data_IF_406538158203
#
_entry.id   IF_406538158203
#
_cell.length_a   1.000
_cell.length_b   1.000
_cell.length_c   1.000
_cell.angle_alpha   90.00
_cell.angle_beta   90.00
_cell.angle_gamma   90.00
#
_symmetry.space_group_name_H-M   'P 1'
#
loop_
_entity.id
_entity.type
_entity.pdbx_description
1 polymer ?
#
# COMPACT_ATOMS: atom_id res chain seq x y z
N UNK A 1 1.42 -5.33 -22.74
CA UNK A 1 1.05 -5.70 -21.35
C UNK A 1 2.44 -5.41 -21.34
N UNK A 2 3.21 -6.72 -21.87
CA UNK A 2 4.35 -7.39 -21.12
C UNK A 2 5.49 -6.09 -21.58
N UNK A 3 5.56 -5.41 -22.21
CA UNK A 3 6.60 -4.51 -22.36
C UNK A 3 6.40 -3.39 -21.21
N UNK A 4 4.91 -3.06 -20.48
CA UNK A 4 5.01 -1.66 -19.09
C UNK A 4 5.39 -2.91 -18.16
N UNK A 5 5.46 -4.04 -18.32
CA UNK A 5 5.89 -4.58 -17.11
C UNK A 5 7.44 -5.11 -17.16
N UNK A 6 7.73 -5.03 -18.14
CA UNK A 6 9.58 -4.93 -18.00
C UNK A 6 10.05 -3.80 -18.00
N UNK A 7 9.13 -2.67 -18.22
CA UNK A 7 9.84 -1.41 -18.44
C UNK A 7 10.02 -0.77 -16.68
N UNK A 8 8.52 -1.52 -15.98
CA UNK A 8 9.07 -0.87 -14.68
C UNK A 8 9.58 -1.76 -13.56
N UNK A 9 9.46 -3.39 -14.27
CA UNK A 9 9.84 -3.90 -13.32
C UNK A 9 12.64 -3.47 -13.55
N UNK A 10 12.56 -2.87 -14.68
CA UNK A 10 13.54 -2.35 -14.88
C UNK A 10 14.04 -1.17 -14.40
N UNK A 11 13.31 -0.18 -14.16
CA UNK A 11 12.84 0.72 -12.99
C UNK A 11 13.32 0.65 -11.66
N UNK A 12 12.31 -0.32 -11.49
CA UNK A 12 12.60 -0.79 -9.91
C UNK A 12 13.80 -1.28 -9.60
N UNK A 13 14.38 -2.32 -10.57
CA UNK A 13 15.35 -2.34 -10.38
C UNK A 13 16.72 -1.81 -10.14
N UNK A 14 16.70 -0.45 -10.65
CA UNK A 14 17.35 0.85 -10.61
C UNK A 14 17.20 1.08 -9.77
N UNK A 15 16.03 0.65 -8.84
CA UNK A 15 16.19 1.90 -7.69
C UNK A 15 16.51 0.55 -6.02
N UNK A 16 16.70 -0.65 -6.72
CA UNK A 16 17.64 -1.49 -5.42
C UNK A 16 18.15 -1.46 -4.22
N UNK A 17 19.34 -0.35 -4.88
CA UNK A 17 20.15 0.63 -3.52
C UNK A 17 19.04 1.13 -2.45
N UNK A 18 18.01 2.15 -3.36
CA UNK A 18 16.76 2.91 -2.29
C UNK A 18 15.86 1.79 -1.76
N UNK A 19 15.39 0.52 -1.82
CA UNK A 19 15.09 -0.06 -1.19
C UNK A 19 15.72 -0.92 -0.25
N UNK A 20 17.12 -1.35 -0.13
CA UNK A 20 17.79 -1.73 0.48
C UNK A 20 17.89 -0.56 1.74
N UNK A 21 18.02 0.40 1.36
CA UNK A 21 18.55 1.35 2.47
C UNK A 21 17.08 1.49 3.16
N UNK A 22 15.68 1.40 3.01
CA UNK A 22 14.45 1.42 3.34
C UNK A 22 14.56 0.09 4.25
N UNK A 23 15.44 -0.68 3.85
CA UNK A 23 15.21 -2.17 4.74
C UNK A 23 15.97 -1.86 5.96
N UNK A 24 17.43 -1.34 5.71
CA UNK A 24 17.67 -0.89 7.02
C UNK A 24 16.93 -0.15 8.02
N UNK A 25 16.45 0.66 7.37
CA UNK A 25 15.54 1.83 8.46
C UNK A 25 14.37 1.23 8.73
N UNK A 26 13.44 0.67 8.07
CA UNK A 26 12.12 -0.58 9.01
C UNK A 26 12.92 -1.40 9.97
N UNK A 27 14.33 -2.20 9.98
CA UNK A 27 14.58 -3.07 10.77
C UNK A 27 15.05 -2.20 11.81
N UNK A 28 15.86 -0.43 11.71
CA UNK A 28 16.26 0.17 12.78
C UNK A 28 15.24 0.55 13.42
N UNK A 29 13.82 0.73 13.09
CA UNK A 29 12.61 1.21 13.27
C UNK A 29 12.13 -0.14 14.64
N UNK A 30 12.62 -0.76 14.10
CA UNK A 30 11.64 -2.28 14.43
C UNK A 30 12.48 -2.66 15.81
N UNK A 31 13.89 -2.45 15.81
CA UNK A 31 14.62 -2.72 17.47
C UNK A 31 14.00 -1.61 18.19
N UNK A 32 14.10 -0.12 17.23
CA UNK A 32 14.05 0.87 18.94
C UNK A 32 12.34 1.43 19.42
N UNK A 33 11.50 0.71 18.30
CA UNK A 33 9.91 0.20 18.95
C UNK A 33 9.81 -0.90 19.78
N UNK A 34 10.25 -2.06 19.34
CA UNK A 34 10.05 -3.43 19.61
C UNK A 34 8.82 -4.09 19.34
N UNK A 35 8.42 -3.65 18.30
CA UNK A 35 6.77 -3.62 17.54
C UNK A 35 7.13 -4.47 15.86
N UNK A 36 6.43 -5.67 15.95
CA UNK A 36 6.58 -6.33 14.19
C UNK A 36 5.44 -5.76 14.00
N UNK A 37 4.26 -4.86 14.06
CA UNK A 37 3.55 -4.30 12.96
C UNK A 37 4.38 -2.98 12.13
N UNK A 38 5.43 -2.53 13.08
CA UNK A 38 5.78 -1.46 12.65
C UNK A 38 6.05 -1.71 11.26
N UNK A 39 7.46 -3.16 11.20
CA UNK A 39 8.06 -3.43 10.11
C UNK A 39 6.86 -3.56 8.60
N UNK A 40 6.12 -4.18 8.97
CA UNK A 40 5.00 -4.27 7.60
C UNK A 40 4.27 -3.08 7.12
N UNK A 41 4.37 -2.17 8.51
CA UNK A 41 3.96 -0.66 8.35
C UNK A 41 4.81 0.07 7.15
N UNK A 42 5.71 0.00 7.49
CA UNK A 42 7.16 0.95 7.02
C UNK A 42 7.51 -0.06 5.57
N UNK A 43 7.58 -1.10 5.65
CA UNK A 43 8.21 -2.23 4.37
C UNK A 43 6.62 -1.49 3.29
N UNK A 44 6.02 -1.38 3.60
CA UNK A 44 4.63 -1.69 2.90
C UNK A 44 4.45 -0.35 1.99
N UNK A 45 4.86 0.76 3.00
CA UNK A 45 4.49 2.13 2.49
C UNK A 45 5.58 2.75 1.76
N UNK A 46 6.65 2.06 1.80
CA UNK A 46 7.79 2.23 0.90
C UNK A 46 7.80 1.46 -0.59
N UNK A 47 7.24 0.09 -0.39
CA UNK A 47 7.17 -0.45 -1.31
C UNK A 47 6.60 0.16 -2.57
N UNK A 48 5.05 -0.06 -2.12
CA UNK A 48 4.34 0.88 -2.65
C UNK A 48 4.39 2.44 -3.00
N UNK A 49 5.03 3.10 -2.70
CA UNK A 49 5.53 4.34 -2.76
C UNK A 49 6.03 4.47 -3.77
N UNK A 50 7.23 3.69 -3.82
CA UNK A 50 8.45 3.63 -5.03
C UNK A 50 7.24 2.72 -6.04
N UNK A 51 6.44 1.92 -6.09
CA UNK A 51 5.88 1.22 -7.47
C UNK A 51 4.86 2.28 -7.93
N UNK A 52 4.16 3.14 -7.38
CA UNK A 52 3.71 4.57 -7.50
C UNK A 52 3.85 5.63 -8.22
N UNK A 53 5.32 5.74 -7.80
CA UNK A 53 6.33 6.64 -8.37
C UNK A 53 6.94 6.44 -9.82
N UNK A 54 6.34 4.82 -10.46
CA UNK A 54 6.85 4.76 -11.49
C UNK A 54 5.78 5.73 -12.59
N UNK A 55 4.87 5.86 -12.06
CA UNK A 55 3.55 6.48 -12.59
C UNK A 55 4.46 8.48 -13.12
N UNK A 56 4.94 8.59 -12.07
CA UNK A 56 5.42 9.58 -12.06
C UNK A 56 6.69 10.07 -13.37
N UNK A 57 7.64 8.96 -13.52
CA UNK A 57 8.36 8.69 -14.31
C UNK A 57 7.74 8.82 -15.65
N UNK A 58 6.22 8.05 -16.19
CA UNK A 58 5.69 8.02 -16.93
C UNK A 58 5.01 9.28 -17.32
N UNK A 59 4.59 9.92 -16.72
CA UNK A 59 4.09 11.86 -16.93
C UNK A 59 5.39 12.77 -17.27
N UNK A 60 6.55 12.56 -16.59
CA UNK A 60 7.78 12.88 -16.83
C UNK A 60 8.18 13.94 -18.26
N UNK A 61 8.73 14.59 -18.34
CA UNK A 61 8.38 15.10 -19.77
C UNK A 61 7.42 15.14 -20.69
N UNK A 62 6.33 15.41 -20.46
CA UNK A 62 5.14 14.87 -21.20
C UNK A 62 4.90 13.53 -22.01
N UNK A 63 5.47 12.48 -20.87
CA UNK A 63 5.23 11.14 -21.66
C UNK A 63 4.06 10.37 -21.78
N UNK A 64 3.45 10.37 -21.23
CA UNK A 64 2.03 10.22 -21.66
C UNK A 64 1.42 10.39 -22.95
N UNK A 65 1.86 11.43 -23.74
CA UNK A 65 1.48 11.80 -24.99
C UNK A 65 2.32 10.43 -25.90
N UNK A 66 3.99 9.96 -25.56
CA UNK A 66 4.27 9.05 -26.60
C UNK A 66 4.05 7.51 -26.40
N UNK A 67 3.39 7.79 -24.52
CA UNK A 67 2.98 5.72 -24.35
C UNK A 67 1.81 5.85 -24.84
N UNK A 68 0.85 6.73 -25.14
CA UNK A 68 -0.53 6.59 -25.53
C UNK A 68 -0.09 6.57 -27.30
N UNK A 69 0.56 6.90 -27.83
CA UNK A 69 1.05 6.53 -29.47
C UNK A 69 1.39 5.03 -29.34
N UNK A 70 1.69 4.20 -28.69
CA UNK A 70 2.15 2.91 -29.14
C UNK A 70 0.26 2.29 -28.66
N UNK A 71 0.66 1.07 -29.31
CA UNK A 71 -0.48 0.20 -29.16
C UNK A 71 -1.48 -0.34 -28.12
N UNK A 72 -1.32 0.68 -27.18
CA UNK A 72 -1.47 0.45 -25.61
C UNK A 72 -2.79 1.14 -25.16
N UNK A 73 -3.64 0.56 -24.67
CA UNK A 73 -5.13 1.31 -24.43
C UNK A 73 -5.02 1.49 -23.07
N UNK A 74 -5.36 2.88 -22.84
CA UNK A 74 -5.25 3.73 -21.25
C UNK A 74 -6.18 2.88 -20.44
N UNK A 75 -7.26 1.60 -20.79
CA UNK A 75 -7.79 1.01 -19.58
C UNK A 75 -6.38 -0.56 -18.99
N UNK A 76 -6.03 -0.57 -20.18
CA UNK A 76 -4.63 -1.90 -20.14
C UNK A 76 -3.41 -1.05 -18.93
N UNK A 77 -3.44 0.36 -19.45
CA UNK A 77 -2.16 1.15 -18.60
C UNK A 77 -2.64 0.84 -16.99
N UNK A 78 -4.09 1.47 -16.69
CA UNK A 78 -5.09 1.53 -15.40
C UNK A 78 -4.24 0.41 -14.50
N UNK A 79 -5.05 -0.75 -15.43
CA UNK A 79 -4.69 -2.49 -14.90
C UNK A 79 -3.41 -2.66 -14.33
N UNK A 80 -2.47 -2.55 -14.83
CA UNK A 80 -1.38 -2.50 -14.84
C UNK A 80 -0.53 -2.32 -13.89
N UNK A 81 -0.92 -0.86 -13.64
CA UNK A 81 -0.41 0.00 -12.47
C UNK A 81 -0.98 -0.49 -10.88
N UNK A 82 -1.84 -0.62 -11.01
CA UNK A 82 -2.82 -1.38 -10.07
C UNK A 82 -2.51 -2.97 -9.69
N UNK A 83 -2.00 -3.41 -10.85
CA UNK A 83 -1.60 -4.93 -10.76
C UNK A 83 0.12 -4.87 -9.64
N UNK A 84 0.80 -3.58 -10.47
CA UNK A 84 1.76 -3.34 -10.03
C UNK A 84 1.91 -3.12 -8.76
N UNK A 85 1.22 -2.51 -7.93
CA UNK A 85 0.67 -1.74 -6.46
C UNK A 85 0.73 -3.30 -5.65
N UNK A 86 -0.29 -4.31 -6.55
CA UNK A 86 -0.74 -5.36 -5.88
C UNK A 86 0.87 -6.57 -5.65
N UNK A 87 1.44 -6.72 -6.63
CA UNK A 87 2.60 -7.48 -6.71
C UNK A 87 3.78 -6.15 -5.33
N UNK A 88 3.90 -5.17 -5.39
CA UNK A 88 4.49 -4.50 -4.47
C UNK A 88 4.07 -4.15 -2.96
N UNK A 89 2.88 -4.58 -2.91
CA UNK A 89 2.56 -4.86 -1.67
C UNK A 89 2.35 -6.51 -1.16
N UNK A 90 2.78 -6.95 -1.92
CA UNK A 90 2.97 -8.86 -1.72
C UNK A 90 4.00 -8.93 -1.39
N UNK A 91 4.93 -8.24 -2.55
CA UNK A 91 6.67 -8.41 -1.91
C UNK A 91 6.87 -7.84 -0.78
N UNK A 92 6.46 -6.67 -0.49
CA UNK A 92 6.68 -6.07 0.75
C UNK A 92 6.60 -6.78 2.24
N UNK A 93 5.15 -7.73 2.03
CA UNK A 93 5.12 -8.26 3.10
C UNK A 93 5.70 -9.74 3.29
N UNK A 94 6.01 -10.30 2.03
CA UNK A 94 7.07 -11.38 2.11
C UNK A 94 8.33 -10.83 2.37
N UNK A 95 8.81 -9.94 2.24
CA UNK A 95 10.20 -9.07 2.40
C UNK A 95 10.12 -8.65 4.23
N UNK A 96 8.89 -8.62 4.37
CA UNK A 96 8.79 -8.03 6.20
C UNK A 96 9.00 -9.73 6.79
N UNK A 97 8.40 -10.82 6.37
CA UNK A 97 8.58 -11.74 6.98
C UNK A 97 9.89 -12.45 7.17
N UNK A 98 10.47 -12.29 6.03
CA UNK A 98 12.29 -12.46 6.07
C UNK A 98 13.02 -11.93 7.02
N UNK A 99 12.52 -10.35 7.00
CA UNK A 99 13.34 -9.55 7.85
C UNK A 99 13.33 -9.90 9.07
N UNK A 100 11.47 -9.89 9.66
CA UNK A 100 11.39 -10.32 10.71
C UNK A 100 12.01 -11.51 11.44
N UNK A 101 12.13 -12.67 10.77
CA UNK A 101 12.83 -14.06 10.74
C UNK A 101 14.51 -14.14 11.30
N UNK A 102 14.70 -12.68 10.77
CA UNK A 102 16.66 -12.48 10.87
C UNK A 102 16.28 -11.71 12.25
N UNK A 103 15.42 -11.00 12.42
CA UNK A 103 15.38 -10.12 13.72
C UNK A 103 15.82 -10.98 14.88
N UNK A 104 14.44 -11.44 14.55
CA UNK A 104 14.25 -12.63 16.07
C UNK A 104 15.52 -13.33 16.43
N UNK A 105 16.45 -13.89 15.60
CA UNK A 105 17.34 -14.26 16.01
C UNK A 105 18.91 -13.42 16.74
N UNK A 106 18.62 -11.92 16.97
CA UNK A 106 19.09 -11.31 17.51
C UNK A 106 18.29 -10.84 18.51
N UNK A 107 17.05 -10.80 18.48
CA UNK A 107 16.09 -9.77 19.36
C UNK A 107 14.60 -10.65 19.68
N UNK A 108 14.82 -11.38 20.92
CA UNK A 108 13.89 -12.73 21.25
C UNK A 108 12.60 -11.66 21.49
N UNK A 109 12.67 -10.33 21.93
CA UNK A 109 11.25 -9.76 22.40
C UNK A 109 10.90 -9.34 20.78
N UNK A 110 11.37 -9.84 19.95
CA UNK A 110 10.32 -9.34 18.54
C UNK A 110 9.34 -10.66 18.07
N UNK A 111 9.78 -11.38 18.72
CA UNK A 111 9.25 -13.20 18.71
C UNK A 111 7.75 -12.73 18.65
N UNK A 112 7.19 -13.08 17.84
CA UNK A 112 5.53 -12.94 17.96
C UNK A 112 4.62 -14.38 17.87
N UNK A 113 3.46 -14.85 18.04
CA UNK A 113 2.88 -16.22 17.69
C UNK A 113 2.68 -15.95 16.20
N UNK A 114 2.97 -17.45 15.63
CA UNK A 114 2.34 -17.50 14.23
C UNK A 114 1.26 -17.07 13.87
N UNK A 115 -0.02 -17.07 14.72
CA UNK A 115 -0.98 -16.45 14.12
C UNK A 115 -0.99 -14.72 14.30
N UNK A 116 -0.29 -14.10 15.55
CA UNK A 116 -0.48 -12.72 15.06
C UNK A 116 0.37 -12.41 14.11
N UNK A 117 1.45 -13.40 12.91
CA UNK A 117 2.27 -12.92 12.21
C UNK A 117 1.73 -12.79 11.08
N UNK A 118 0.71 -13.88 11.20
CA UNK A 118 -0.32 -13.91 9.64
C UNK A 118 -1.66 -12.54 9.70
N UNK A 119 -2.20 -12.45 10.89
CA UNK A 119 -2.87 -11.64 10.95
C UNK A 119 -2.27 -9.93 10.64
N UNK A 120 -0.89 -10.03 11.21
CA UNK A 120 -0.47 -8.20 11.09
C UNK A 120 0.18 -8.28 9.48
N UNK A 121 0.74 -9.80 8.83
CA UNK A 121 0.86 -9.66 7.66
C UNK A 121 -0.25 -9.25 6.49
N UNK A 122 -1.48 -9.71 6.98
CA UNK A 122 -3.10 -9.58 6.21
C UNK A 122 -3.25 -7.77 6.53
N UNK A 123 -3.18 -7.41 7.60
CA UNK A 123 -3.63 -6.18 7.79
C UNK A 123 -2.78 -5.16 7.11
N UNK A 124 -1.29 -5.54 6.83
CA UNK A 124 -0.24 -4.68 6.46
C UNK A 124 -0.22 -4.96 4.65
N UNK A 125 -0.54 -5.91 4.10
CA UNK A 125 -1.04 -6.10 3.15
C UNK A 125 -2.69 -5.23 2.33
N UNK A 126 -3.44 -5.25 3.30
CA UNK A 126 -4.49 -4.68 3.46
C UNK A 126 -4.62 -2.95 3.13
N UNK A 127 -3.13 -2.13 4.10
CA UNK A 127 -2.96 -0.83 4.42
C UNK A 127 -2.22 -0.23 2.89
N UNK A 128 -1.34 -1.45 2.56
CA UNK A 128 -0.85 -1.32 1.34
C UNK A 128 -1.51 -1.13 0.29
N UNK A 129 -2.73 -1.94 -0.15
CA UNK A 129 -3.56 -2.09 -1.36
C UNK A 129 -4.36 -0.91 -1.14
N UNK A 130 -4.44 -0.27 0.50
CA UNK A 130 -5.68 0.88 0.29
C UNK A 130 -4.45 2.02 0.20
N UNK A 131 -3.57 2.37 0.73
CA UNK A 131 -2.32 3.37 0.39
C UNK A 131 -2.21 3.00 -1.69
N UNK A 132 -1.97 2.43 -2.34
CA UNK A 132 -1.61 2.65 -3.44
C UNK A 132 -2.73 2.63 -4.29
N UNK A 133 -4.58 2.41 -3.46
CA UNK A 133 -5.50 2.36 -4.05
C UNK A 133 -6.00 3.86 -4.20
N UNK A 134 -5.46 4.85 -3.00
CA UNK A 134 -5.49 5.92 -2.92
C UNK A 134 -5.00 6.82 -3.84
N UNK A 135 -3.89 6.31 -3.55
CA UNK A 135 -2.41 6.88 -4.54
C UNK A 135 -2.61 7.01 -6.39
N UNK A 136 -2.76 6.20 -6.82
CA UNK A 136 -2.83 5.91 -7.98
C UNK A 136 -3.35 6.49 -8.35
N UNK A 137 -4.97 6.87 -8.47
CA UNK A 137 -5.89 7.93 -9.15
C UNK A 137 -5.39 9.25 -8.52
N UNK A 138 -4.71 9.81 -7.56
CA UNK A 138 -4.11 10.84 -7.17
C UNK A 138 -2.84 11.01 -8.00
N UNK A 139 -1.91 10.24 -8.75
CA UNK A 139 -0.81 10.16 -9.47
C UNK A 139 -1.45 10.71 -10.85
N UNK A 140 -2.23 9.68 -11.31
CA UNK A 140 -2.97 9.60 -12.12
C UNK A 140 -3.26 11.08 -12.76
N UNK A 141 -4.20 12.10 -11.99
CA UNK A 141 -4.88 13.39 -12.12
C UNK A 141 -4.46 14.67 -11.89
N UNK A 142 -3.62 14.29 -10.64
CA UNK A 142 -2.65 15.85 -10.53
C UNK A 142 -1.34 16.35 -10.61
N UNK A 143 -0.40 14.75 -11.13
CA UNK A 143 0.76 14.74 -11.19
C UNK A 143 1.43 14.62 -9.40
N UNK A 144 2.65 14.40 -9.34
CA UNK A 144 3.75 14.29 -8.32
C UNK A 144 2.94 15.25 -7.22
N UNK A 145 4.03 16.27 -7.54
CA UNK A 145 3.45 17.31 -6.75
C UNK A 145 2.32 17.93 -6.18
N UNK A 146 1.23 18.01 -6.78
CA UNK A 146 0.20 18.08 -6.25
C UNK A 146 -0.54 16.70 -5.28
N UNK A 147 -0.32 15.96 -6.01
CA UNK A 147 -0.74 14.79 -5.29
C UNK A 147 -0.25 14.27 -4.18
N UNK A 148 1.46 14.24 -3.31
CA UNK A 148 2.12 14.38 -2.66
C UNK A 148 1.10 15.36 -1.41
N UNK A 149 0.84 16.69 -1.89
CA UNK A 149 0.62 17.87 -1.16
C UNK A 149 -1.10 17.20 -0.30
N UNK A 150 -2.08 16.98 -1.34
CA UNK A 150 -3.18 16.52 -1.14
C UNK A 150 -3.62 14.89 -0.47
N UNK A 151 -2.73 13.70 -0.48
CA UNK A 151 -2.10 12.74 0.15
C UNK A 151 -1.49 12.99 1.48
N UNK A 152 -0.75 14.24 1.82
CA UNK A 152 -0.58 14.70 3.39
C UNK A 152 -2.07 15.14 3.80
N UNK A 153 -2.51 16.11 3.08
CA UNK A 153 -3.89 16.79 3.85
C UNK A 153 -4.84 15.38 3.88
N UNK A 154 -5.40 14.51 2.89
CA UNK A 154 -6.13 13.38 3.30
C UNK A 154 -5.60 12.88 4.85
N UNK A 155 -3.98 11.94 4.55
CA UNK A 155 -3.58 11.79 6.18
C UNK A 155 -3.58 12.89 7.43
N UNK A 156 -3.77 14.06 7.31
CA UNK A 156 -3.77 14.84 8.05
C UNK A 156 -5.08 14.68 8.64
N UNK A 157 -6.45 14.93 7.94
CA UNK A 157 -7.59 14.71 8.11
C UNK A 157 -7.98 13.53 8.90
N UNK A 158 -7.39 12.36 8.59
CA UNK A 158 -7.62 11.06 9.41
C UNK A 158 -7.12 11.34 10.53
N UNK A 159 -5.82 11.24 10.61
CA UNK A 159 -5.15 11.62 12.00
C UNK A 159 -6.04 12.45 12.56
N UNK A 160 -6.46 13.91 12.82
CA UNK A 160 -7.24 14.46 13.24
C UNK A 160 -8.51 13.71 13.59
N UNK A 161 -9.39 13.17 13.03
CA UNK A 161 -10.61 12.67 13.17
C UNK A 161 -10.22 11.00 14.28
N UNK A 162 -9.13 10.56 13.32
CA UNK A 162 -8.95 9.89 15.07
C UNK A 162 -8.37 10.19 16.01
N UNK A 163 -8.41 11.67 16.80
CA UNK A 163 -7.49 12.21 17.52
C UNK A 163 -9.20 12.34 18.44
N UNK A 164 -10.00 13.26 17.32
CA UNK A 164 -10.84 13.68 17.82
C UNK A 164 -12.22 12.25 18.36
N UNK A 165 -12.07 10.93 17.76
CA UNK A 165 -12.77 10.04 17.95
C UNK A 165 -12.31 9.52 19.64
N UNK A 166 -10.77 9.47 19.55
CA UNK A 166 -10.24 9.01 20.72
C UNK A 166 -10.60 9.74 21.76
N UNK A 167 -10.71 11.37 21.90
CA UNK A 167 -10.99 11.88 22.52
C UNK A 167 -12.66 11.95 22.74
N UNK A 168 -13.50 11.97 22.01
CA UNK A 168 -14.96 11.36 22.42
C UNK A 168 -15.26 10.68 23.24
N UNK A 169 -14.38 9.37 23.51
CA UNK A 169 -14.68 8.39 24.27
C UNK A 169 -15.43 7.24 23.47
N UNK A 170 -15.96 7.30 22.17
CA UNK A 170 -16.75 6.27 21.13
C UNK A 170 -16.19 5.61 21.36
N UNK A 171 -14.85 5.24 20.76
CA UNK A 171 -13.94 4.21 20.81
C UNK A 171 -14.00 2.88 21.95
N UNK A 172 -14.17 3.94 23.18
CA UNK A 172 -14.44 2.98 24.29
C UNK A 172 -15.67 1.86 24.51
N UNK A 173 -16.85 3.30 23.82
CA UNK A 173 -18.20 2.09 23.88
C UNK A 173 -18.36 1.56 22.51
N UNK A 174 -17.48 1.83 21.55
CA UNK A 174 -17.92 0.34 20.86
C UNK A 174 -16.88 -0.56 20.86
N UNK A 175 -16.03 -0.51 22.12
CA UNK A 175 -14.78 -1.78 22.49
C UNK A 175 -15.53 -2.62 23.33
N UNK A 176 -16.54 -2.09 24.69
CA UNK A 176 -17.71 -2.53 25.16
C UNK A 176 -18.71 -3.35 24.60
N UNK A 177 -19.10 -3.20 23.38
CA UNK A 177 -19.80 -3.72 22.26
C UNK A 177 -19.70 -5.20 22.12
N UNK A 178 -20.99 -5.92 21.55
CA UNK A 178 -20.91 -6.96 20.64
C UNK A 178 -20.59 -6.99 19.50
N UNK A 179 -19.91 -5.94 19.16
CA UNK A 179 -19.00 -6.27 17.68
C UNK A 179 -17.79 -6.80 18.04
N UNK A 180 -16.97 -6.23 19.11
CA UNK A 180 -15.89 -7.11 19.62
C UNK A 180 -15.85 -8.95 19.53
N UNK A 181 -16.98 -9.22 20.76
CA UNK A 181 -17.63 -10.45 20.48
C UNK A 181 -17.95 -11.23 19.26
N UNK A 182 -18.42 -10.58 18.48
CA UNK A 182 -18.38 -11.05 16.96
C UNK A 182 -17.69 -10.95 16.03
N UNK A 183 -16.39 -10.31 16.58
CA UNK A 183 -15.40 -10.16 15.45
C UNK A 183 -14.55 -11.20 16.03
N UNK A 184 -14.37 -11.64 17.66
CA UNK A 184 -13.69 -12.44 18.14
C UNK A 184 -14.47 -14.07 17.75
N UNK A 185 -15.43 -14.37 17.48
CA UNK A 185 -16.23 -15.24 17.57
C UNK A 185 -15.89 -15.49 15.71
N UNK A 186 -15.22 -15.31 14.91
CA UNK A 186 -14.90 -15.24 13.34
C UNK A 186 -13.85 -16.43 14.01
N UNK A 187 -13.79 -17.14 12.90
CA UNK A 187 -12.48 -18.06 12.01
C UNK A 187 -11.42 -16.98 11.59
N UNK A 188 -9.95 -17.62 11.72
CA UNK A 188 -8.95 -17.53 11.08
C UNK A 188 -9.10 -17.12 9.72
N UNK A 189 -9.93 -17.83 9.16
CA UNK A 189 -10.07 -17.78 7.40
C UNK A 189 -11.00 -17.35 7.12
N UNK A 190 -12.00 -17.10 8.05
CA UNK A 190 -13.46 -15.89 7.71
C UNK A 190 -12.70 -14.63 7.75
N UNK A 191 -11.78 -14.18 8.79
CA UNK A 191 -11.32 -12.84 8.64
C UNK A 191 -10.78 -12.74 7.40
N UNK A 192 -10.07 -13.78 7.09
CA UNK A 192 -8.97 -13.85 6.07
C UNK A 192 -9.70 -13.59 4.64
N UNK A 193 -10.85 -13.90 4.89
CA UNK A 193 -11.48 -14.00 3.64
C UNK A 193 -12.27 -13.04 3.27
N UNK A 194 -13.07 -12.29 4.65
CA UNK A 194 -13.33 -10.80 4.46
C UNK A 194 -12.24 -9.70 3.75
N UNK A 195 -10.77 -9.51 4.74
CA UNK A 195 -9.59 -9.10 4.42
C UNK A 195 -9.73 -9.01 3.26
N UNK A 196 -9.39 -9.82 2.02
CA UNK A 196 -9.30 -10.34 0.83
C UNK A 196 -10.41 -9.84 -0.14
N UNK A 197 -11.69 -10.30 0.43
CA UNK A 197 -13.07 -9.19 -0.56
C UNK A 197 -12.39 -7.84 0.04
N UNK A 198 -12.50 -7.15 1.04
CA UNK A 198 -12.00 -5.42 1.05
C UNK A 198 -10.95 -5.11 -0.02
N UNK A 199 -10.24 -5.72 0.27
CA UNK A 199 -8.74 -5.33 -0.81
C UNK A 199 -9.14 -5.66 -1.99
N UNK A 200 -10.22 -6.33 -2.52
CA UNK A 200 -10.36 -6.36 -3.84
C UNK A 200 -11.33 -5.65 -4.43
N UNK A 201 -12.63 -5.23 -3.10
CA UNK A 201 -13.06 -3.92 -3.57
C UNK A 201 -12.38 -2.78 -3.46
N UNK A 202 -11.78 -2.90 -3.28
CA UNK A 202 -10.48 -1.38 -2.86
C UNK A 202 -10.11 -1.15 -4.27
N UNK A 203 -9.65 -2.25 -4.72
CA UNK A 203 -9.07 -2.16 -6.01
C UNK A 203 -9.78 -1.90 -6.99
N UNK A 204 -10.97 -2.48 -7.43
CA UNK A 204 -11.88 -2.53 -7.85
C UNK A 204 -12.58 -1.15 -8.01
N UNK A 205 -12.47 -0.35 -6.50
CA UNK A 205 -13.18 0.89 -6.81
C UNK A 205 -12.17 2.03 -7.27
N UNK A 206 -10.62 1.52 -7.34
CA UNK A 206 -9.33 2.45 -7.76
C UNK A 206 -9.50 2.46 -8.87
N UNK A 207 -9.64 0.79 -9.66
CA UNK A 207 -9.27 0.99 -10.90
C UNK A 207 -10.61 2.03 -11.58
N UNK A 208 -11.91 1.68 -11.14
CA UNK A 208 -12.71 2.93 -12.21
C UNK A 208 -12.58 3.98 -11.87
N UNK A 209 -12.22 4.66 -10.48
CA UNK A 209 -11.98 5.70 -10.20
C UNK A 209 -10.87 6.53 -11.25
N UNK A 210 -9.63 5.57 -11.58
CA UNK A 210 -7.76 5.94 -11.92
C UNK A 210 -8.65 5.84 -13.72
N UNK A 211 -9.57 4.92 -13.90
CA UNK A 211 -10.16 5.11 -15.67
C UNK A 211 -10.98 6.00 -16.30
N UNK A 212 -11.92 6.66 -15.23
CA UNK A 212 -12.39 8.16 -15.35
C UNK A 212 -11.66 8.98 -15.19
N UNK A 213 -10.36 9.12 -14.50
CA UNK A 213 -9.94 10.17 -14.30
C UNK A 213 -8.51 10.24 -15.69
N UNK A 214 -7.94 9.18 -16.28
CA UNK A 214 -7.14 8.98 -17.67
C UNK A 214 -7.85 8.99 -18.89
N UNK A 215 -9.10 8.80 -18.55
CA UNK A 215 -10.19 9.36 -20.00
C UNK A 215 -10.03 11.03 -20.12
N UNK A 216 -10.52 11.42 -18.82
CA UNK A 216 -10.38 13.29 -19.10
C UNK A 216 -9.62 13.65 -19.16
N UNK A 217 -8.41 13.31 -18.43
CA UNK A 217 -6.86 14.03 -18.37
C UNK A 217 -6.35 13.90 -19.70
N UNK A 218 -6.41 12.99 -20.71
CA UNK A 218 -5.85 12.81 -22.61
C UNK A 218 -6.65 12.74 -23.11
N UNK A 219 -7.57 14.01 -23.01
CA UNK A 219 -8.99 14.56 -24.06
C UNK A 219 -7.38 15.34 -25.01
N UNK A 220 -6.90 14.85 -26.11
CA UNK A 220 -6.85 15.45 -26.90
C UNK A 220 -8.17 16.05 -27.91
#
# INVERSE_FOLDING_TARGET
MKGLWVKDLLLLQKQLKTFLIFMVIAAFNAYTIKSVPVIFIFMTFFFVTTAASTIFYDQENHGFLYLFTLPTRKKDYVIQKQLLVLASSLVAVVLSLVLIFLMVQFDPELQASAEELLYTALVGFFLGCLYGAIITPLYLRYGTEKARMLLFAIMGVFALFGILIQKTGVLGGMMDSSFIASVEAFNSLQITGLVLALTSAVLVLSAIVSRRFIEKSVAF
#
